data_IF_359678307926
#
_entry.id   IF_359678307926
#
_cell.length_a   1.000
_cell.length_b   1.000
_cell.length_c   1.000
_cell.angle_alpha   90.00
_cell.angle_beta   90.00
_cell.angle_gamma   90.00
#
_symmetry.space_group_name_H-M   'P 1'
#
loop_
_entity.id
_entity.type
_entity.pdbx_description
1 polymer ?
#
# COMPACT_ATOMS: atom_id res chain seq x y z
N UNK A 1 -17.01 -9.94 -0.19
CA UNK A 1 -16.37 -9.86 1.23
C UNK A 1 -15.29 -8.14 0.82
N UNK A 2 -15.38 -7.23 1.52
CA UNK A 2 -14.51 -6.04 1.19
C UNK A 2 -13.02 -6.15 2.21
N UNK A 3 -12.02 -6.48 1.73
CA UNK A 3 -10.80 -5.96 2.40
C UNK A 3 -10.62 -5.09 3.49
N UNK A 4 -10.46 -5.42 4.43
CA UNK A 4 -10.30 -4.24 5.48
C UNK A 4 -9.04 -3.45 5.26
N UNK A 5 -8.86 -2.44 6.08
CA UNK A 5 -7.98 -1.93 5.55
C UNK A 5 -6.33 -2.19 6.32
N UNK A 6 -5.51 -2.30 5.40
CA UNK A 6 -4.17 -3.39 5.94
C UNK A 6 -2.81 -2.71 4.99
N UNK A 7 -1.80 -3.17 5.65
CA UNK A 7 -0.80 -3.03 4.48
C UNK A 7 -0.51 -4.31 3.39
N UNK A 8 -0.40 -4.41 2.47
CA UNK A 8 -0.46 -5.52 1.40
C UNK A 8 0.30 -5.54 0.48
N UNK A 9 0.71 -6.19 -0.16
CA UNK A 9 1.82 -6.28 -1.31
C UNK A 9 1.62 -5.16 -2.89
N UNK A 10 2.56 -4.27 -2.82
CA UNK A 10 2.26 -3.31 -3.78
C UNK A 10 1.76 -3.83 -5.45
N UNK A 11 0.55 -3.79 -5.68
CA UNK A 11 0.43 -3.80 -6.83
C UNK A 11 1.14 -3.23 -8.32
N UNK A 12 1.73 -1.95 -7.99
CA UNK A 12 3.34 -1.60 -8.65
C UNK A 12 4.02 -2.35 -8.86
N UNK A 13 4.36 -2.99 -8.06
CA UNK A 13 5.77 -3.86 -7.59
C UNK A 13 7.10 -3.07 -7.28
N UNK A 14 6.80 -1.75 -6.65
CA UNK A 14 7.51 -0.67 -6.77
C UNK A 14 8.00 -0.79 -4.94
N UNK A 15 7.22 -1.14 -4.24
CA UNK A 15 7.92 -1.55 -2.98
C UNK A 15 7.20 -2.42 -2.13
N UNK A 16 7.47 -3.13 -1.31
CA UNK A 16 7.46 -4.39 -0.93
C UNK A 16 5.72 -4.29 -0.68
N UNK A 17 5.61 -3.47 0.42
CA UNK A 17 4.14 -2.95 0.71
C UNK A 17 3.59 -1.86 0.01
N UNK A 18 2.03 -1.26 -0.25
CA UNK A 18 1.02 -0.41 -0.32
C UNK A 18 -0.30 -0.48 0.54
N UNK A 19 -0.26 0.94 1.41
CA UNK A 19 -1.81 0.61 2.21
C UNK A 19 -2.91 0.81 1.31
N UNK A 20 -3.69 -0.69 1.77
CA UNK A 20 -4.92 -0.19 0.96
C UNK A 20 -6.17 0.02 2.56
N UNK A 21 -6.74 1.02 1.91
CA UNK A 21 -7.62 1.90 2.75
C UNK A 21 -8.94 1.28 3.23
N UNK A 22 -9.24 0.24 2.57
CA UNK A 22 -10.64 -0.79 2.75
C UNK A 22 -11.26 -0.42 1.42
N UNK A 23 -11.06 0.94 1.00
CA UNK A 23 -11.74 1.23 -0.43
C UNK A 23 -10.84 0.98 -2.05
N UNK A 24 -9.47 1.73 -1.52
CA UNK A 24 -8.58 1.79 -2.33
C UNK A 24 -7.21 1.94 -1.82
N UNK A 25 -6.49 1.32 -3.06
CA UNK A 25 -4.73 2.11 -2.90
C UNK A 25 -4.45 3.61 -2.21
N UNK A 26 -3.39 3.88 -1.66
CA UNK A 26 -3.15 5.26 -0.84
C UNK A 26 -1.87 5.44 -1.72
N UNK A 27 -1.07 6.67 -1.62
CA UNK A 27 0.20 6.76 -1.92
C UNK A 27 0.77 6.02 -0.39
N UNK A 28 0.72 6.04 0.53
CA UNK A 28 1.57 4.93 1.24
C UNK A 28 2.11 3.64 1.28
N UNK A 29 3.32 3.78 1.25
CA UNK A 29 4.28 2.49 0.90
C UNK A 29 4.66 2.35 2.22
N UNK A 30 5.23 0.79 2.11
CA UNK A 30 6.65 0.23 3.49
C UNK A 30 7.65 -0.98 2.46
N UNK A 31 9.17 -0.42 2.51
CA UNK A 31 10.01 -0.90 2.57
C UNK A 31 10.87 -1.32 3.98
N UNK A 32 11.02 -2.54 3.70
CA UNK A 32 12.11 -3.21 4.96
C UNK A 32 11.23 -2.55 6.56
N UNK A 33 9.95 -2.08 6.42
CA UNK A 33 9.47 -1.95 7.73
C UNK A 33 9.74 -0.27 7.79
N UNK A 34 9.88 0.13 6.75
CA UNK A 34 10.05 2.17 7.02
C UNK A 34 9.18 2.25 5.59
N UNK A 35 7.92 3.68 6.41
CA UNK A 35 7.18 4.12 5.72
C UNK A 35 7.65 5.27 4.72
N UNK A 36 6.56 5.18 3.94
CA UNK A 36 6.59 6.57 3.10
C UNK A 36 5.56 7.08 2.05
N UNK A 37 5.84 8.13 0.43
CA UNK A 37 4.59 8.12 0.21
C UNK A 37 4.93 8.30 -1.19
N UNK A 38 4.78 7.25 -1.81
CA UNK A 38 4.45 7.10 -3.52
C UNK A 38 3.26 7.39 -4.35
N UNK A 39 3.16 8.10 -5.50
CA UNK A 39 1.58 8.50 -5.64
C UNK A 39 1.18 6.96 -6.31
N UNK A 40 -0.01 6.44 -6.29
CA UNK A 40 -0.43 5.62 -6.88
C UNK A 40 -1.51 5.96 -8.54
N UNK A 41 -0.20 6.66 -9.42
CA UNK A 41 -0.41 6.63 -10.54
C UNK A 41 0.26 5.65 -11.68
#
# INVERSE_FOLDING_TARGET
MSQPAAWLADPTERHEHRYWNGTEWTAHVSDGGVQGSDAFT
#
